data_IF_744938340067
#
_entry.id   IF_744938340067
#
_cell.length_a   1.000
_cell.length_b   1.000
_cell.length_c   1.000
_cell.angle_alpha   90.00
_cell.angle_beta   90.00
_cell.angle_gamma   90.00
#
_symmetry.space_group_name_H-M   'P 1'
#
loop_
_entity.id
_entity.type
_entity.pdbx_description
1 polymer ?
#
# COMPACT_ATOMS: atom_id res chain seq x y z
N UNK A 1 -4.48 27.12 -13.95
CA UNK A 1 -4.58 27.17 -15.08
C UNK A 1 -5.93 26.51 -15.77
N UNK A 2 -7.37 26.68 -15.87
CA UNK A 2 -8.34 26.13 -16.64
C UNK A 2 -7.32 24.97 -18.00
N UNK A 3 -7.86 24.03 -18.03
CA UNK A 3 -7.48 22.89 -19.25
C UNK A 3 -8.54 23.52 -20.46
N UNK A 4 -8.02 24.32 -21.26
CA UNK A 4 -8.84 24.71 -22.51
C UNK A 4 -9.44 23.54 -23.09
N UNK A 5 -10.59 23.42 -23.32
CA UNK A 5 -11.09 22.20 -24.43
C UNK A 5 -10.89 22.75 -25.62
N UNK A 6 -9.97 22.20 -26.09
CA UNK A 6 -9.99 23.14 -27.27
C UNK A 6 -10.01 21.54 -27.82
N UNK A 7 -11.46 21.53 -28.84
CA UNK A 7 -11.31 20.93 -30.01
C UNK A 7 -11.77 19.30 -29.88
N UNK A 8 -12.36 18.58 -29.49
CA UNK A 8 -12.88 17.09 -29.18
C UNK A 8 -13.85 16.79 -30.48
N UNK A 9 -13.05 15.87 -31.34
CA UNK A 9 -13.77 14.97 -32.66
C UNK A 9 -13.47 13.72 -31.95
N UNK A 10 -15.36 13.74 -32.65
CA UNK A 10 -15.62 11.80 -32.39
C UNK A 10 -14.82 10.81 -33.54
N UNK A 11 -14.05 10.13 -33.14
CA UNK A 11 -13.64 9.37 -33.86
C UNK A 11 -14.00 7.95 -33.12
N UNK A 12 -15.13 6.83 -33.76
CA UNK A 12 -15.18 5.60 -33.10
C UNK A 12 -15.90 5.49 -32.04
N UNK A 13 -16.05 6.56 -31.05
CA UNK A 13 -17.13 6.38 -29.96
C UNK A 13 -16.23 6.61 -28.76
N UNK A 14 -15.08 7.39 -29.01
CA UNK A 14 -14.10 7.72 -27.95
C UNK A 14 -13.39 9.31 -28.24
N UNK A 15 -13.68 10.41 -27.12
CA UNK A 15 -13.43 11.52 -27.55
C UNK A 15 -11.92 11.53 -27.62
N UNK A 16 -11.37 12.33 -28.54
CA UNK A 16 -9.85 12.47 -28.81
C UNK A 16 -9.46 14.04 -28.88
N UNK A 17 -8.70 13.92 -28.15
CA UNK A 17 -7.72 15.34 -28.43
C UNK A 17 -6.92 15.23 -29.39
N UNK A 18 -6.87 16.43 -30.47
CA UNK A 18 -6.29 16.71 -31.55
C UNK A 18 -4.99 16.90 -31.24
N UNK A 19 -4.55 17.19 -30.14
CA UNK A 19 -3.22 17.16 -29.22
C UNK A 19 -2.72 15.71 -29.57
N UNK A 20 -3.10 14.89 -29.08
CA UNK A 20 -2.60 13.42 -29.16
C UNK A 20 -3.02 12.35 -30.34
N UNK A 21 -3.45 13.10 -31.81
CA UNK A 21 -3.34 12.27 -33.20
C UNK A 21 -2.61 11.67 -33.70
N UNK A 22 -1.50 12.13 -33.11
CA UNK A 22 0.23 12.21 -33.79
C UNK A 22 0.20 10.74 -33.49
N UNK A 23 -0.12 10.66 -31.71
CA UNK A 23 0.51 9.60 -31.67
C UNK A 23 0.05 8.20 -31.30
N UNK A 24 -1.18 8.16 -32.29
CA UNK A 24 -2.22 7.00 -32.73
C UNK A 24 -1.67 6.40 -34.09
N UNK A 25 -0.65 7.53 -34.41
CA UNK A 25 0.26 6.86 -35.78
C UNK A 25 1.08 5.97 -35.48
N UNK A 26 1.51 5.83 -34.44
CA UNK A 26 3.10 5.07 -34.04
C UNK A 26 2.73 3.70 -33.68
N UNK A 27 3.54 2.72 -33.53
CA UNK A 27 3.19 1.51 -33.44
C UNK A 27 2.83 1.28 -31.94
N UNK A 28 1.66 0.16 -31.91
CA UNK A 28 1.57 -0.02 -29.89
C UNK A 28 2.25 -0.36 -29.37
N UNK A 29 3.35 -0.82 -29.87
CA UNK A 29 4.40 -1.47 -29.62
C UNK A 29 5.80 -0.63 -29.09
N UNK A 30 5.38 0.62 -29.99
CA UNK A 30 6.50 1.79 -29.75
C UNK A 30 5.96 2.46 -28.23
N UNK A 31 6.40 1.68 -27.03
CA UNK A 31 6.93 2.74 -25.77
C UNK A 31 7.51 3.48 -25.88
N UNK A 32 8.60 3.68 -26.08
CA UNK A 32 10.02 4.73 -26.65
C UNK A 32 9.08 6.29 -27.25
N UNK A 33 8.66 5.83 -28.22
CA UNK A 33 7.55 6.51 -29.35
C UNK A 33 6.48 7.47 -28.44
N UNK A 34 5.77 6.54 -27.97
CA UNK A 34 4.87 7.14 -27.03
C UNK A 34 5.34 7.82 -26.02
N UNK A 35 6.19 7.27 -25.37
CA UNK A 35 6.43 8.32 -24.06
C UNK A 35 7.07 9.85 -24.57
N UNK A 36 8.00 9.88 -25.26
CA UNK A 36 8.75 11.17 -26.37
C UNK A 36 7.51 11.80 -27.03
N UNK A 37 6.77 11.55 -27.17
CA UNK A 37 5.46 11.95 -27.62
C UNK A 37 4.26 12.58 -27.10
N UNK A 38 4.13 11.75 -25.98
CA UNK A 38 3.50 12.11 -24.79
C UNK A 38 3.85 13.53 -23.73
N UNK A 39 5.10 13.47 -24.03
CA UNK A 39 5.80 14.39 -23.34
C UNK A 39 6.15 15.65 -24.60
N UNK A 40 6.01 15.78 -25.51
CA UNK A 40 5.98 16.22 -26.83
C UNK A 40 4.61 17.55 -27.20
N UNK A 41 3.51 16.53 -26.06
CA UNK A 41 2.27 17.02 -26.55
C UNK A 41 2.08 17.59 -25.16
N UNK A 42 2.76 18.01 -24.50
CA UNK A 42 2.75 18.65 -22.91
C UNK A 42 1.66 17.69 -22.12
N UNK A 43 1.55 16.64 -21.71
CA UNK A 43 1.14 16.01 -21.35
C UNK A 43 1.50 15.76 -19.67
N UNK A 44 2.74 16.37 -19.25
CA UNK A 44 3.73 16.49 -17.95
C UNK A 44 4.47 17.85 -18.42
N UNK A 45 4.76 18.45 -17.44
CA UNK A 45 5.52 19.65 -17.24
C UNK A 45 6.72 19.24 -16.82
N UNK A 46 7.11 17.77 -16.98
CA UNK A 46 8.25 17.44 -16.15
C UNK A 46 9.00 16.92 -17.33
N UNK A 47 10.47 17.92 -18.11
CA UNK A 47 11.28 17.57 -18.97
C UNK A 47 12.16 16.21 -18.63
N UNK A 48 11.70 15.70 -17.57
CA UNK A 48 12.62 14.26 -17.37
C UNK A 48 11.16 13.34 -17.47
N UNK A 49 10.08 13.68 -17.95
CA UNK A 49 8.54 12.42 -17.98
C UNK A 49 8.97 11.74 -18.77
N UNK A 50 9.15 11.44 -19.61
CA UNK A 50 9.61 10.50 -21.28
C UNK A 50 11.02 9.58 -20.44
N UNK A 51 11.76 10.18 -20.29
CA UNK A 51 13.01 9.39 -19.53
C UNK A 51 12.74 8.23 -18.24
N UNK A 52 11.79 9.09 -17.29
CA UNK A 52 11.09 8.30 -16.21
C UNK A 52 10.30 7.36 -16.51
N UNK A 53 9.45 7.83 -17.78
CA UNK A 53 8.71 6.89 -18.12
C UNK A 53 8.90 5.53 -19.05
N UNK A 54 10.06 5.52 -19.60
CA UNK A 54 10.62 4.43 -20.21
C UNK A 54 11.65 3.44 -19.58
N UNK A 55 12.24 4.66 -18.43
CA UNK A 55 12.80 3.47 -17.31
C UNK A 55 11.83 2.62 -16.45
N UNK A 56 10.63 3.10 -15.67
CA UNK A 56 9.80 2.09 -15.27
C UNK A 56 9.16 1.09 -16.15
N UNK A 57 8.84 1.28 -17.82
CA UNK A 57 8.69 -0.19 -18.40
C UNK A 57 9.93 -0.89 -18.53
N UNK A 58 11.16 -0.37 -18.79
CA UNK A 58 12.41 -1.16 -19.05
C UNK A 58 12.87 -2.03 -17.45
N UNK A 59 12.99 -1.19 -15.80
CA UNK A 59 12.67 -1.60 -15.27
C UNK A 59 11.80 -3.07 -14.87
N UNK A 60 10.59 -2.61 -14.83
CA UNK A 60 10.01 -3.14 -14.85
C UNK A 60 9.40 -4.82 -16.21
N UNK A 61 10.09 -4.74 -16.98
CA UNK A 61 10.01 -5.04 -18.42
C UNK A 61 8.29 -5.42 -18.96
N UNK A 62 7.67 -4.13 -18.58
CA UNK A 62 6.40 -4.10 -18.93
C UNK A 62 6.11 -4.66 -20.65
N UNK A 63 7.01 -3.61 -21.88
CA UNK A 63 7.11 -4.17 -23.28
C UNK A 63 6.69 -5.86 -23.42
N UNK A 64 7.22 -6.19 -22.63
CA UNK A 64 6.81 -7.76 -22.49
C UNK A 64 5.06 -8.25 -22.86
N UNK A 65 4.60 -8.13 -22.04
CA UNK A 65 2.88 -7.81 -22.49
C UNK A 65 2.68 -7.50 -23.48
N UNK A 66 3.09 -6.11 -24.36
CA UNK A 66 2.29 -6.61 -25.84
C UNK A 66 3.14 -7.35 -26.42
N UNK A 67 4.19 -8.46 -26.46
CA UNK A 67 4.45 -9.22 -27.40
C UNK A 67 3.64 -10.35 -28.05
N UNK A 68 2.94 -10.29 -26.72
CA UNK A 68 1.79 -11.50 -27.34
C UNK A 68 2.09 -12.75 -27.13
N UNK A 69 3.59 -13.11 -27.40
CA UNK A 69 3.85 -14.37 -27.62
C UNK A 69 4.43 -15.15 -26.04
N UNK A 70 3.39 -15.72 -25.97
CA UNK A 70 3.82 -16.64 -24.66
C UNK A 70 4.82 -17.07 -24.90
N UNK A 71 6.61 -16.78 -24.43
CA UNK A 71 7.56 -18.13 -24.21
C UNK A 71 7.32 -19.07 -23.59
N UNK A 72 7.66 -20.00 -24.09
CA UNK A 72 7.80 -21.35 -23.38
C UNK A 72 8.44 -21.13 -22.07
N UNK A 73 8.00 -21.51 -21.34
CA UNK A 73 8.75 -21.21 -19.63
C UNK A 73 9.81 -22.44 -19.86
N UNK A 74 11.18 -21.39 -19.58
CA UNK A 74 12.62 -22.17 -19.15
C UNK A 74 12.22 -21.91 -17.95
N UNK A 75 12.64 -22.97 -16.99
CA UNK A 75 12.45 -23.26 -15.01
C UNK A 75 13.19 -21.71 -14.43
N UNK A 76 12.45 -20.66 -14.69
CA UNK A 76 12.69 -20.05 -13.65
C UNK A 76 11.49 -20.63 -12.28
N UNK A 77 11.67 -20.35 -11.49
CA UNK A 77 11.00 -20.52 -10.02
C UNK A 77 9.89 -19.63 -10.20
N UNK A 78 8.73 -20.56 -9.86
CA UNK A 78 7.43 -19.65 -10.18
C UNK A 78 7.68 -18.94 -8.68
N UNK A 79 7.61 -17.78 -9.50
CA UNK A 79 7.68 -16.58 -8.28
C UNK A 79 5.74 -16.63 -8.33
N UNK A 80 5.39 -17.10 -7.81
CA UNK A 80 3.55 -17.43 -7.52
C UNK A 80 2.95 -15.73 -7.07
N UNK A 81 2.95 -15.16 -8.22
CA UNK A 81 2.48 -13.48 -7.77
C UNK A 81 1.71 -13.73 -6.83
N UNK A 82 1.98 -12.91 -5.79
CA UNK A 82 0.76 -13.29 -4.28
C UNK A 82 -0.45 -13.01 -5.28
N UNK A 83 -1.64 -14.19 -4.98
CA UNK A 83 -3.09 -13.79 -5.30
C UNK A 83 -3.38 -12.88 -3.61
N UNK A 84 -3.55 -11.62 -3.94
CA UNK A 84 -4.27 -10.83 -2.68
C UNK A 84 -5.18 -11.07 -2.52
N UNK A 85 -5.70 -12.05 -1.36
CA UNK A 85 -6.56 -12.46 -0.86
C UNK A 85 -7.45 -11.92 0.04
N UNK A 86 -6.44 -10.48 0.10
CA UNK A 86 -6.67 -9.51 1.49
C UNK A 86 -6.91 -7.99 0.90
N UNK A 87 -8.07 -7.59 0.98
CA UNK A 87 -8.31 -6.02 0.96
C UNK A 87 -7.41 -5.42 1.66
N UNK A 88 -6.83 -4.54 1.47
CA UNK A 88 -5.94 -3.60 1.86
C UNK A 88 -6.44 -2.11 1.82
N UNK A 89 -6.31 -1.83 3.71
CA UNK A 89 -6.94 -0.46 4.01
C UNK A 89 -6.09 0.57 4.90
N UNK A 90 -5.82 1.58 5.03
CA UNK A 90 -5.81 2.66 5.56
C UNK A 90 -5.86 3.25 6.40
N UNK A 91 -5.49 3.30 7.77
CA UNK A 91 -5.70 4.18 8.77
C UNK A 91 -4.16 4.58 9.25
N UNK A 92 -4.28 5.48 10.14
CA UNK A 92 -3.69 6.44 10.83
C UNK A 92 -2.29 6.34 10.19
N UNK A 93 -2.33 6.85 8.62
CA UNK A 93 -1.02 6.66 7.84
C UNK A 93 -0.31 5.28 7.41
N UNK A 94 -0.74 4.57 8.47
CA UNK A 94 -0.81 2.97 8.00
C UNK A 94 -1.30 2.03 7.12
N UNK A 95 -0.65 1.43 6.35
CA UNK A 95 -1.47 -0.11 5.57
C UNK A 95 -2.06 -0.98 6.31
N UNK A 96 -2.78 -1.51 6.47
CA UNK A 96 -3.27 -2.51 7.42
C UNK A 96 -4.44 -3.74 6.31
N UNK A 97 -4.33 -4.85 7.07
CA UNK A 97 -5.56 -6.14 6.68
C UNK A 97 -6.40 -6.00 8.05
N UNK A 98 -7.51 -6.92 7.66
CA UNK A 98 -7.99 -7.45 8.27
C UNK A 98 -7.80 -9.03 8.26
N UNK A 99 -7.83 -9.37 9.43
CA UNK A 99 -7.44 -10.76 9.71
C UNK A 99 -8.74 -11.39 9.41
N UNK A 100 -9.12 -12.82 8.56
CA UNK A 100 -9.94 -13.41 8.03
C UNK A 100 -10.14 -14.62 9.35
N UNK A 101 -11.35 -15.22 9.07
CA UNK A 101 -11.15 -16.77 10.26
C UNK A 101 -10.19 -17.78 9.65
N UNK A 102 -9.67 -18.43 10.95
CA UNK A 102 -8.86 -19.28 10.91
C UNK A 102 -7.64 -18.67 9.74
N UNK A 103 -7.07 -17.57 10.40
CA UNK A 103 -6.24 -16.98 9.35
C UNK A 103 -4.70 -17.03 9.91
N UNK A 104 -3.82 -16.95 9.79
CA UNK A 104 -2.37 -16.68 10.70
C UNK A 104 -1.38 -15.57 10.18
N UNK A 105 -0.50 -15.11 11.12
CA UNK A 105 0.71 -14.19 10.65
C UNK A 105 1.23 -14.69 8.67
N UNK A 106 1.88 -16.30 9.66
CA UNK A 106 2.37 -17.10 8.02
C UNK A 106 1.32 -16.50 6.83
N UNK A 107 0.19 -16.72 6.99
CA UNK A 107 -0.70 -16.97 5.41
C UNK A 107 -1.14 -15.66 5.10
N UNK A 108 -1.22 -14.56 5.72
CA UNK A 108 -1.23 -13.43 5.65
C UNK A 108 0.31 -12.83 4.96
N UNK A 109 1.00 -13.09 5.68
CA UNK A 109 2.62 -13.03 5.19
C UNK A 109 2.89 -13.05 3.87
N UNK A 110 2.81 -14.40 3.38
CA UNK A 110 2.74 -15.18 2.32
C UNK A 110 1.96 -14.59 1.17
N UNK A 111 0.43 -14.42 1.37
CA UNK A 111 -0.46 -13.40 0.82
C UNK A 111 0.45 -11.97 0.41
N UNK A 112 0.78 -11.51 1.43
CA UNK A 112 0.71 -10.15 1.09
C UNK A 112 2.75 -10.05 0.67
N UNK A 113 3.21 -10.68 0.52
CA UNK A 113 4.91 -10.58 0.06
C UNK A 113 5.41 -10.91 1.25
N UNK A 114 5.37 -10.61 2.45
CA UNK A 114 6.44 -10.76 3.70
C UNK A 114 6.89 -11.90 4.52
N UNK A 115 8.03 -11.47 4.85
CA UNK A 115 7.89 -12.77 5.82
C UNK A 115 7.48 -12.97 6.98
N UNK A 116 6.82 -13.70 7.68
CA UNK A 116 6.34 -13.98 8.84
C UNK A 116 6.72 -12.84 9.91
N UNK A 117 7.96 -13.40 10.22
CA UNK A 117 8.80 -12.88 11.60
C UNK A 117 8.39 -11.20 11.63
N UNK A 118 8.49 -10.46 10.10
CA UNK A 118 8.71 -9.34 9.96
C UNK A 118 7.03 -8.50 10.40
N UNK A 119 6.15 -9.16 9.64
CA UNK A 119 4.92 -8.96 10.47
C UNK A 119 4.69 -9.14 11.46
N UNK A 120 4.81 -10.13 12.50
CA UNK A 120 4.57 -10.29 13.80
C UNK A 120 5.10 -9.11 14.36
N UNK A 121 6.70 -8.84 13.83
CA UNK A 121 7.16 -7.50 14.82
C UNK A 121 6.58 -6.18 14.49
N UNK A 122 6.20 -6.17 13.19
CA UNK A 122 5.25 -5.18 12.93
C UNK A 122 4.16 -4.72 13.77
N UNK A 123 3.58 -6.11 14.18
CA UNK A 123 2.25 -5.89 15.76
C UNK A 123 2.60 -6.06 16.33
N UNK A 124 4.20 -6.41 16.87
CA UNK A 124 4.63 -6.42 18.23
C UNK A 124 3.72 -7.68 18.95
N UNK A 125 3.17 -9.13 18.20
CA UNK A 125 2.94 -9.70 19.13
C UNK A 125 3.83 -11.44 18.62
N UNK A 126 4.29 -12.39 19.81
CA UNK A 126 4.53 -13.46 19.84
C UNK A 126 4.59 -14.56 18.34
N UNK A 127 5.27 -15.41 17.79
CA UNK A 127 5.20 -16.49 16.84
C UNK A 127 3.78 -17.35 16.68
N UNK A 128 3.33 -17.55 18.33
CA UNK A 128 1.81 -18.23 18.59
C UNK A 128 0.71 -17.29 18.69
N UNK A 129 0.90 -16.04 18.06
CA UNK A 129 -0.13 -14.77 18.87
C UNK A 129 -1.62 -15.20 17.86
N UNK A 130 -2.77 -16.15 18.24
CA UNK A 130 -4.10 -16.69 17.97
C UNK A 130 -4.85 -15.06 17.33
N UNK A 131 -4.88 -15.37 15.79
CA UNK A 131 -5.69 -13.97 14.66
C UNK A 131 -6.79 -14.46 14.75
N UNK A 132 -7.93 -13.46 15.16
CA UNK A 132 -9.32 -13.61 15.36
C UNK A 132 -9.80 -12.62 13.72
N UNK A 133 -10.71 -13.42 13.35
CA UNK A 133 -11.54 -12.96 12.48
C UNK A 133 -11.49 -11.18 12.90
N UNK A 134 -11.67 -10.04 11.78
CA UNK A 134 -12.01 -8.69 12.30
C UNK A 134 -10.60 -8.11 12.84
N UNK A 135 -9.34 -9.17 12.98
CA UNK A 135 -8.45 -8.40 14.05
C UNK A 135 -7.47 -7.33 12.55
N UNK A 136 -6.99 -6.30 13.00
CA UNK A 136 -5.79 -5.39 12.22
C UNK A 136 -4.84 -6.13 12.41
N UNK A 137 -4.03 -6.03 11.16
CA UNK A 137 -2.92 -6.51 11.12
C UNK A 137 -1.91 -5.53 9.91
N UNK A 138 -1.03 -4.86 11.07
CA UNK A 138 -0.29 -4.02 10.13
C UNK A 138 0.81 -4.57 9.39
N UNK A 139 0.80 -4.10 8.39
CA UNK A 139 1.56 -3.96 6.75
C UNK A 139 2.97 -3.74 6.75
N UNK A 140 3.20 -2.39 8.21
CA UNK A 140 4.00 -1.61 7.94
C UNK A 140 4.71 -1.42 10.31
N UNK A 141 5.48 -0.78 9.94
CA UNK A 141 6.25 -0.58 11.99
C UNK A 141 4.94 0.16 11.94
N UNK A 142 4.37 0.38 13.13
CA UNK A 142 3.58 1.19 14.17
C UNK A 142 4.48 2.82 14.54
N UNK A 143 3.87 3.89 14.24
CA UNK A 143 4.29 4.93 14.94
C UNK A 143 4.52 5.07 16.26
N UNK A 144 5.35 6.26 16.70
CA UNK A 144 5.72 6.30 18.40
C UNK A 144 4.08 7.03 18.64
N UNK A 145 3.71 7.84 17.98
CA UNK A 145 2.66 8.46 18.77
C UNK A 145 1.70 8.74 17.65
N UNK A 146 0.45 8.65 18.19
CA UNK A 146 -1.10 8.61 17.79
C UNK A 146 -1.09 9.95 16.72
N UNK A 147 -1.96 9.80 15.58
CA UNK A 147 -2.03 11.27 14.67
C UNK A 147 -3.05 11.84 15.26
N UNK A 148 -3.05 13.15 15.06
CA UNK A 148 -3.95 14.06 15.70
C UNK A 148 -5.26 13.93 15.30
N UNK A 149 -6.71 14.06 15.90
CA UNK A 149 -6.69 14.70 17.14
C UNK A 149 -6.56 13.57 18.47
N UNK A 150 -6.09 12.86 18.25
CA UNK A 150 -6.14 11.69 19.15
C UNK A 150 -4.78 11.66 20.52
N UNK A 151 -5.12 12.64 21.23
CA UNK A 151 -4.44 12.91 22.36
C UNK A 151 -4.29 11.98 23.32
N UNK A 152 -5.20 11.64 24.12
CA UNK A 152 -5.74 10.78 25.25
C UNK A 152 -6.70 9.57 24.83
N UNK A 153 -6.70 8.39 25.08
CA UNK A 153 -7.71 7.53 25.37
C UNK A 153 -8.38 7.25 26.81
N UNK A 154 -9.33 7.12 26.59
CA UNK A 154 -10.27 6.61 28.62
C UNK A 154 -10.20 5.35 28.14
N UNK A 155 -9.39 4.07 28.87
CA UNK A 155 -9.65 2.64 28.83
C UNK A 155 -11.12 2.04 29.20
N UNK A 156 -11.36 1.13 28.44
CA UNK A 156 -12.94 0.43 28.15
C UNK A 156 -12.43 -0.59 28.70
N UNK A 157 -13.60 -1.31 29.09
CA UNK A 157 -13.43 -2.88 30.01
C UNK A 157 -13.27 -3.46 28.78
N UNK A 158 -12.01 -4.59 29.53
CA UNK A 158 -11.56 -5.33 28.53
C UNK A 158 -10.55 -5.16 27.12
N UNK A 159 -10.34 -3.35 27.65
CA UNK A 159 -9.26 -3.37 26.91
C UNK A 159 -7.53 -3.54 27.39
N UNK A 160 -6.29 -3.84 26.57
CA UNK A 160 -5.36 -3.52 27.30
C UNK A 160 -3.86 -3.13 26.74
N UNK A 161 -3.22 -2.67 27.13
CA UNK A 161 -2.19 -1.61 26.23
C UNK A 161 -1.74 -2.09 24.81
N UNK A 162 -2.11 -3.14 24.90
CA UNK A 162 -1.38 -3.96 23.05
C UNK A 162 -2.79 -3.80 22.34
N UNK A 163 -4.26 -3.66 23.00
CA UNK A 163 -5.17 -4.15 21.86
C UNK A 163 -5.52 -2.20 21.62
N UNK A 164 -5.17 -1.45 22.58
CA UNK A 164 -5.03 0.38 22.71
C UNK A 164 -3.98 0.73 22.09
N UNK A 165 -2.71 0.24 21.93
CA UNK A 165 -1.99 0.44 21.05
C UNK A 165 -1.74 -0.03 19.38
N UNK A 166 -2.72 -0.90 19.04
CA UNK A 166 -3.22 -1.54 17.94
C UNK A 166 -4.35 -0.79 17.36
N UNK A 167 -5.25 0.02 18.22
CA UNK A 167 -6.40 0.52 17.81
C UNK A 167 -5.79 1.57 17.26
N UNK A 168 -4.19 2.57 17.80
CA UNK A 168 -3.57 3.79 17.49
C UNK A 168 -2.69 3.79 16.28
N UNK A 169 -2.60 2.70 15.81
CA UNK A 169 -1.43 2.17 15.38
C UNK A 169 -0.23 2.97 15.87
N UNK A 170 0.13 2.86 17.03
CA UNK A 170 1.22 3.02 17.57
C UNK A 170 1.84 1.80 18.45
N UNK A 171 3.26 2.21 18.59
CA UNK A 171 4.39 1.09 19.17
C UNK A 171 4.08 0.72 20.62
N UNK A 172 3.43 -0.37 21.25
CA UNK A 172 3.48 -0.44 22.31
C UNK A 172 4.42 0.08 23.62
N UNK A 173 5.46 -0.49 23.47
CA UNK A 173 6.50 0.40 23.98
C UNK A 173 6.52 1.66 24.55
N UNK A 174 6.22 2.68 22.67
CA UNK A 174 6.01 4.10 22.94
C UNK A 174 4.72 4.57 24.11
N UNK A 175 3.66 3.94 24.03
CA UNK A 175 2.72 4.12 24.90
C UNK A 175 2.82 3.58 26.30
N UNK A 176 3.62 2.90 26.81
CA UNK A 176 4.28 2.88 28.28
C UNK A 176 5.29 4.19 28.36
N UNK A 177 6.12 4.00 27.55
CA UNK A 177 7.06 5.33 27.80
C UNK A 177 6.31 6.52 28.17
N UNK A 178 5.32 7.41 26.93
CA UNK A 178 4.51 8.19 27.07
C UNK A 178 3.96 8.26 28.73
N UNK A 179 3.22 7.19 28.82
CA UNK A 179 2.32 6.91 30.50
C UNK A 179 3.19 6.89 31.56
N UNK A 180 4.12 6.79 31.43
CA UNK A 180 5.52 6.40 32.59
C UNK A 180 5.10 5.46 33.08
N UNK A 181 4.86 4.28 32.40
CA UNK A 181 3.70 2.70 33.17
C UNK A 181 4.99 1.89 32.78
N UNK A 182 5.64 1.15 33.44
CA UNK A 182 6.73 -0.04 33.10
C UNK A 182 5.47 -1.14 32.11
N UNK A 183 6.50 -2.43 31.53
CA UNK A 183 5.58 -3.88 31.27
C UNK A 183 4.56 -4.42 31.86
N UNK A 184 4.63 -4.31 33.40
CA UNK A 184 3.65 -5.48 33.74
C UNK A 184 2.40 -4.56 34.17
N UNK A 185 2.33 -3.06 33.78
CA UNK A 185 1.21 -2.50 34.31
C UNK A 185 -0.05 -2.89 33.00
N UNK A 186 -1.06 -3.28 33.74
CA UNK A 186 -2.48 -3.46 33.68
C UNK A 186 -3.15 -2.59 33.68
N UNK A 187 -3.97 -2.07 32.54
CA UNK A 187 -4.98 -1.01 32.93
C UNK A 187 -6.21 -1.12 32.88
N UNK A 188 -6.81 -0.73 33.75
CA UNK A 188 -8.47 -0.35 34.18
C UNK A 188 -9.19 0.38 33.68
N UNK A 189 -10.22 0.24 33.80
CA UNK A 189 -11.29 1.00 33.22
C UNK A 189 -11.43 2.42 33.63
N UNK A 190 -11.38 3.22 32.92
CA UNK A 190 -11.77 5.02 33.30
C UNK A 190 -9.56 5.19 33.33
N UNK A 191 -8.95 4.76 33.11
CA UNK A 191 -7.65 5.19 33.24
C UNK A 191 -7.54 5.85 32.02
N UNK A 192 -6.66 7.29 31.83
CA UNK A 192 -6.47 8.01 31.15
C UNK A 192 -5.05 8.18 30.11
N UNK A 193 -4.92 7.10 29.46
CA UNK A 193 -3.59 6.91 28.46
C UNK A 193 -3.49 7.90 27.76
N UNK A 194 -1.70 8.60 27.53
CA UNK A 194 -1.79 9.41 26.58
C UNK A 194 -1.00 8.99 25.56
N UNK A 195 -1.21 9.29 24.42
CA UNK A 195 -1.45 8.92 22.75
C UNK A 195 -0.01 9.39 21.98
N UNK A 196 -0.02 10.68 22.98
CA UNK A 196 0.97 11.85 22.02
C UNK A 196 1.72 12.29 23.26
#
# INVERSE_FOLDING_TARGET
RRMNLCNMQLLSGTYMCRRYERLFKLNIKDYKGWAKGLQKCGYATDRAYANKLIKVIEDYELYRFDSGKRKKKTSTKKQNLPVFNYQVYRTHGLIYVYAKDNDSFDQIARSMGFKAKQLMKFNEVPEDFPLQAGDIVYLEKKKKKADKPNYDHVVQVGESMHSIAQMYGIQIKSLYKMNKKDKDYIPEEGDVLKLR
#
